data_IF_920403790933
#
_entry.id   IF_920403790933
#
_cell.length_a   1.000
_cell.length_b   1.000
_cell.length_c   1.000
_cell.angle_alpha   90.00
_cell.angle_beta   90.00
_cell.angle_gamma   90.00
#
_symmetry.space_group_name_H-M   'P 1'
#
loop_
_entity.id
_entity.type
_entity.pdbx_description
1 polymer ?
#
# COMPACT_ATOMS: atom_id res chain seq x y z
N UNK A 1 -21.40 5.66 2.42
CA UNK A 1 -20.29 4.91 2.00
C UNK A 1 -20.95 3.40 3.14
N UNK A 2 -20.64 2.44 2.88
CA UNK A 2 -20.95 1.23 3.77
C UNK A 2 -20.40 1.32 4.73
N UNK A 3 -20.81 0.32 5.75
CA UNK A 3 -19.75 0.85 7.25
C UNK A 3 -18.29 0.01 6.56
N UNK A 4 -17.42 0.19 7.40
CA UNK A 4 -15.83 -0.54 7.02
C UNK A 4 -16.00 -1.76 7.93
N UNK A 5 -15.59 -3.21 6.71
CA UNK A 5 -15.47 -4.18 7.43
C UNK A 5 -13.86 -4.11 8.40
N UNK A 6 -13.30 -3.33 8.11
CA UNK A 6 -12.16 -3.28 9.10
C UNK A 6 -11.46 -1.97 8.77
N UNK A 7 -10.85 -1.10 10.28
CA UNK A 7 -10.24 -0.28 10.22
C UNK A 7 -8.86 -0.01 10.45
N UNK A 8 -7.79 0.38 10.18
CA UNK A 8 -6.46 0.43 10.64
C UNK A 8 -6.16 1.42 10.84
N UNK A 9 -5.40 1.82 12.17
CA UNK A 9 -5.21 2.77 12.35
C UNK A 9 -3.60 3.32 12.19
N UNK A 10 -3.13 3.49 11.80
CA UNK A 10 -1.58 4.34 11.36
C UNK A 10 -1.07 5.20 11.99
N UNK A 11 0.31 6.16 11.66
CA UNK A 11 0.76 7.20 12.97
C UNK A 11 0.54 8.18 12.24
N UNK A 12 0.20 8.47 10.30
CA UNK A 12 -0.29 9.47 9.79
C UNK A 12 -1.48 9.32 8.89
N UNK A 13 -2.49 8.22 9.04
CA UNK A 13 -3.82 8.02 8.24
C UNK A 13 -4.46 6.93 9.12
N UNK A 14 -5.68 6.69 9.02
CA UNK A 14 -6.61 5.93 9.03
C UNK A 14 -6.57 5.21 7.78
N UNK A 15 -7.15 3.63 7.68
CA UNK A 15 -7.24 2.91 6.26
C UNK A 15 -8.77 2.22 6.56
N UNK A 16 -9.38 2.61 6.09
CA UNK A 16 -11.02 1.88 6.19
C UNK A 16 -11.10 0.85 4.99
N UNK A 17 -11.36 -0.48 5.33
CA UNK A 17 -11.47 -1.66 4.24
C UNK A 17 -12.82 -1.99 4.05
N UNK A 18 -13.78 -1.83 3.04
CA UNK A 18 -14.61 -2.21 2.17
C UNK A 18 -14.43 -3.94 2.26
N UNK A 19 -15.60 -4.69 1.51
CA UNK A 19 -15.75 -5.72 0.69
C UNK A 19 -15.13 -5.80 -0.91
N UNK A 20 -15.29 -4.95 -1.55
CA UNK A 20 -14.90 -3.86 -2.47
C UNK A 20 -14.12 -2.75 -2.61
N UNK A 21 -13.58 -1.64 -1.94
CA UNK A 21 -12.82 -0.72 -1.85
C UNK A 21 -12.72 -1.00 -0.12
N UNK A 22 -11.36 0.54 -0.21
CA UNK A 22 -10.45 0.62 0.10
C UNK A 22 -10.46 2.22 0.71
N UNK A 23 -9.87 2.91 1.65
CA UNK A 23 -9.71 4.54 1.60
C UNK A 23 -9.13 4.74 3.14
N UNK A 24 -8.32 5.56 2.26
CA UNK A 24 -7.13 5.98 3.27
C UNK A 24 -7.73 7.68 3.82
N UNK A 25 -8.04 7.77 5.16
CA UNK A 25 -8.11 9.35 5.79
C UNK A 25 -6.78 9.64 6.53
N UNK A 26 -7.09 11.08 6.29
CA UNK A 26 -5.37 12.05 6.89
C UNK A 26 -6.30 12.58 8.06
N UNK A 27 -5.35 13.08 8.97
CA UNK A 27 -5.68 13.91 10.41
C UNK A 27 -6.14 15.01 9.80
N UNK A 28 -6.57 15.58 8.21
CA UNK A 28 -6.91 16.94 8.20
C UNK A 28 -7.91 17.01 7.62
N UNK A 29 -8.62 15.82 7.46
CA UNK A 29 -9.80 15.61 6.72
C UNK A 29 -9.75 15.19 5.56
N UNK A 30 -8.86 15.32 5.02
CA UNK A 30 -9.10 14.51 3.30
C UNK A 30 -9.01 13.59 3.20
N UNK A 31 -9.19 12.80 2.37
CA UNK A 31 -9.41 11.60 2.05
C UNK A 31 -8.83 10.83 0.93
N UNK A 32 -8.62 9.92 0.28
CA UNK A 32 -8.68 8.90 -0.66
C UNK A 32 -9.00 7.63 -1.08
N UNK A 33 -10.11 7.13 -1.99
CA UNK A 33 -10.05 5.75 -1.97
C UNK A 33 -10.14 5.39 -3.35
N UNK A 34 -9.63 4.14 -3.40
CA UNK A 34 -9.28 3.45 -4.46
C UNK A 34 -10.53 1.88 -4.66
N UNK A 35 -10.25 1.50 -5.81
CA UNK A 35 -11.05 0.50 -5.79
C UNK A 35 -10.48 -0.40 -6.88
N UNK A 36 -10.78 -1.66 -6.88
CA UNK A 36 -9.47 -2.24 -8.24
C UNK A 36 -10.10 -2.31 -9.90
N UNK A 37 -8.60 -1.87 -10.47
CA UNK A 37 -8.65 -1.48 -11.75
C UNK A 37 -8.40 -3.02 -12.13
N UNK A 38 -9.45 -3.21 -13.49
CA UNK A 38 -9.31 -4.67 -14.23
C UNK A 38 -8.55 -3.90 -15.34
N UNK A 39 -7.42 -3.25 -15.52
CA UNK A 39 -7.08 -2.99 -16.75
C UNK A 39 -6.05 -4.06 -16.89
N UNK A 40 -5.50 -4.16 -18.09
CA UNK A 40 -4.29 -5.46 -18.39
C UNK A 40 -3.37 -5.37 -17.82
N UNK A 41 -2.65 -4.13 -17.50
CA UNK A 41 -1.35 -3.76 -16.85
C UNK A 41 -1.64 -4.24 -15.71
N UNK A 42 -2.86 -3.73 -14.89
CA UNK A 42 -3.42 -4.05 -13.48
C UNK A 42 -3.03 -5.53 -12.67
N UNK A 43 -4.12 -5.96 -13.92
CA UNK A 43 -4.20 -7.19 -13.42
C UNK A 43 -2.92 -8.31 -13.56
N UNK A 44 -1.86 -8.07 -15.12
CA UNK A 44 -0.16 -8.28 -15.01
C UNK A 44 0.25 -8.21 -13.86
N UNK A 45 0.09 -6.63 -13.19
CA UNK A 45 0.79 -6.08 -11.96
C UNK A 45 0.60 -7.37 -10.63
N UNK A 46 -0.80 -7.80 -10.58
CA UNK A 46 -0.93 -8.47 -9.19
C UNK A 46 -0.58 -9.80 -9.53
N UNK A 47 -0.72 -10.23 -10.76
CA UNK A 47 -0.06 -11.61 -11.55
C UNK A 47 1.51 -11.82 -10.72
N UNK A 48 2.34 -10.94 -11.48
CA UNK A 48 3.76 -10.82 -11.13
C UNK A 48 4.09 -10.77 -9.59
N UNK A 49 2.94 -9.65 -8.95
CA UNK A 49 3.14 -9.93 -7.45
C UNK A 49 2.71 -10.92 -6.54
N UNK A 50 2.50 -12.33 -7.15
CA UNK A 50 1.92 -13.54 -6.52
C UNK A 50 1.06 -13.20 -5.87
N UNK A 51 -0.36 -12.45 -6.51
CA UNK A 51 -1.52 -12.84 -5.73
C UNK A 51 -2.54 -13.61 -6.88
N UNK A 52 -2.35 -14.10 -8.03
CA UNK A 52 -2.41 -14.75 -9.14
C UNK A 52 -3.89 -13.56 -9.69
N UNK A 53 -4.79 -13.98 -9.42
CA UNK A 53 -6.21 -13.50 -10.32
C UNK A 53 -6.80 -13.00 -9.12
N UNK A 54 -6.58 -12.54 -7.58
CA UNK A 54 -6.79 -11.83 -6.85
C UNK A 54 -6.69 -10.15 -7.05
N UNK A 55 -7.08 -9.34 -7.69
CA UNK A 55 -6.90 -7.72 -8.32
C UNK A 55 -7.61 -7.57 -6.76
N UNK A 56 -8.19 -7.62 -6.20
CA UNK A 56 -8.90 -7.03 -5.20
C UNK A 56 -7.73 -6.90 -3.89
N UNK A 57 -7.64 -8.03 -4.11
CA UNK A 57 -6.52 -8.13 -2.44
C UNK A 57 -5.29 -7.50 -2.99
N UNK A 58 -4.91 -7.47 -4.20
CA UNK A 58 -4.07 -6.77 -4.82
C UNK A 58 -3.69 -5.13 -4.38
N UNK A 59 -4.96 -4.61 -4.52
CA UNK A 59 -5.59 -3.27 -4.87
C UNK A 59 -5.59 -2.62 -3.33
N UNK A 60 -6.34 -3.71 -2.43
CA UNK A 60 -6.18 -3.19 -0.76
C UNK A 60 -4.92 -3.30 -0.26
N UNK A 61 -4.32 -3.97 -0.65
CA UNK A 61 -2.90 -4.29 0.03
C UNK A 61 -2.02 -3.26 -0.87
N UNK A 62 -2.30 -2.97 -1.38
CA UNK A 62 -1.56 -1.65 -2.46
C UNK A 62 -1.39 -0.35 -1.48
N UNK A 63 -3.00 0.19 -1.16
CA UNK A 63 -2.82 1.30 -0.58
C UNK A 63 -2.32 0.85 0.81
N UNK A 64 -2.50 -0.39 1.68
CA UNK A 64 -1.46 -0.40 2.75
C UNK A 64 -0.04 -0.52 2.96
N UNK A 65 0.69 -0.74 1.84
CA UNK A 65 1.74 -0.54 1.49
C UNK A 65 1.90 0.66 1.38
N UNK A 66 1.67 1.66 0.63
CA UNK A 66 1.58 3.14 0.65
C UNK A 66 1.94 3.84 2.06
N UNK A 67 0.57 3.60 2.70
CA UNK A 67 1.25 4.07 4.44
C UNK A 67 2.28 3.43 5.04
N UNK A 68 2.63 2.39 4.52
CA UNK A 68 3.04 1.59 5.17
C UNK A 68 4.95 2.25 5.45
N UNK A 69 4.85 2.35 3.89
CA UNK A 69 5.87 2.91 2.88
C UNK A 69 6.42 4.44 3.27
N UNK A 70 5.33 4.98 3.31
CA UNK A 70 5.08 6.57 4.14
C UNK A 70 5.45 6.53 5.19
N UNK A 71 5.16 5.91 6.38
CA UNK A 71 5.48 5.81 7.55
C UNK A 71 6.91 5.61 8.17
N UNK A 72 7.58 4.88 7.60
CA UNK A 72 8.43 4.10 7.62
C UNK A 72 9.88 4.56 6.76
N UNK A 73 9.72 4.66 5.68
CA UNK A 73 10.29 5.03 4.68
C UNK A 73 10.74 7.00 5.22
N UNK A 74 9.75 7.35 4.35
CA UNK A 74 9.55 8.66 4.48
C UNK A 74 9.34 9.65 6.10
N UNK A 75 8.63 8.93 6.86
CA UNK A 75 8.45 9.27 8.08
C UNK A 75 7.27 10.43 8.22
N UNK A 76 6.51 10.35 6.93
CA UNK A 76 5.49 11.06 6.94
C UNK A 76 4.34 9.89 6.19
N UNK A 77 3.28 10.75 6.08
CA UNK A 77 2.35 10.16 5.21
C UNK A 77 2.59 9.85 3.43
N UNK A 78 2.19 8.50 3.32
CA UNK A 78 2.46 8.33 1.90
C UNK A 78 2.15 9.53 1.11
N UNK A 79 3.46 9.96 -0.27
CA UNK A 79 3.43 11.20 -1.30
C UNK A 79 2.29 10.78 -2.09
N UNK A 80 2.07 9.54 -2.73
CA UNK A 80 1.03 9.23 -3.41
C UNK A 80 -0.39 9.41 -3.03
N UNK A 81 -0.62 8.99 -2.11
CA UNK A 81 -2.43 8.97 -1.66
C UNK A 81 -2.41 10.24 -1.22
N UNK A 82 -1.32 10.49 -0.39
CA UNK A 82 -1.55 12.23 0.24
C UNK A 82 -1.56 13.56 -0.88
N UNK A 83 -1.00 13.20 -2.27
CA UNK A 83 -0.78 13.55 -3.61
C UNK A 83 -2.78 14.26 -3.60
N UNK A 84 -3.02 12.54 -3.87
CA UNK A 84 -4.10 12.52 -4.45
C UNK A 84 -5.29 13.15 -3.91
N UNK A 85 -5.46 12.84 -3.01
CA UNK A 85 -6.53 13.43 -1.62
C UNK A 85 -6.44 14.76 -1.39
N UNK A 86 -5.52 15.39 -2.05
CA UNK A 86 -5.53 16.94 -2.07
C UNK A 86 -5.19 17.70 -3.39
N UNK A 87 -5.67 16.40 -4.42
CA UNK A 87 -6.02 17.37 -5.82
C UNK A 87 -4.26 17.68 -6.53
N UNK A 88 -3.36 17.23 -6.19
CA UNK A 88 -1.93 17.42 -5.94
C UNK A 88 -0.98 16.28 -6.91
N UNK A 89 -1.19 15.52 -7.17
CA UNK A 89 -1.52 14.13 -7.73
C UNK A 89 -0.67 14.93 -9.26
N UNK A 90 0.40 14.69 -9.58
CA UNK A 90 1.64 15.13 -10.54
C UNK A 90 2.56 14.10 -10.83
N UNK A 91 2.82 13.29 -11.58
CA UNK A 91 3.81 12.54 -11.55
C UNK A 91 5.49 12.71 -11.58
N UNK A 92 6.19 12.38 -10.41
CA UNK A 92 7.50 12.55 -10.12
C UNK A 92 8.19 11.83 -9.67
N UNK A 93 9.87 11.50 -9.72
CA UNK A 93 10.77 11.19 -9.46
C UNK A 93 10.09 10.41 -7.93
N UNK A 94 9.39 10.99 -7.05
CA UNK A 94 9.34 10.65 -6.22
C UNK A 94 7.41 9.64 -5.90
N UNK A 95 6.99 10.15 -6.46
CA UNK A 95 5.81 9.37 -6.90
C UNK A 95 6.35 7.92 -7.32
N UNK A 96 6.96 7.74 -8.45
CA UNK A 96 7.63 6.48 -8.81
C UNK A 96 8.61 5.61 -8.08
N UNK A 97 9.35 6.05 -7.21
CA UNK A 97 10.09 5.32 -6.21
C UNK A 97 8.97 5.23 -4.99
N UNK A 98 8.23 5.34 -4.61
CA UNK A 98 7.01 4.86 -3.60
C UNK A 98 6.24 4.04 -4.34
N UNK A 99 5.93 4.19 -5.26
CA UNK A 99 5.30 3.02 -6.30
C UNK A 99 5.96 1.57 -6.41
N UNK A 100 7.17 1.62 -6.59
CA UNK A 100 8.18 0.68 -6.74
C UNK A 100 8.43 -0.02 -5.72
N UNK A 101 8.77 0.68 -4.73
CA UNK A 101 8.98 0.31 -2.82
C UNK A 101 7.30 -0.38 -3.03
N UNK A 102 6.30 0.21 -3.02
CA UNK A 102 4.79 -0.71 -2.78
C UNK A 102 5.10 -1.64 -3.43
N UNK A 103 5.21 -2.06 -4.74
CA UNK A 103 5.51 -3.50 -5.62
C UNK A 103 6.52 -4.23 -5.12
N UNK A 104 7.89 -3.85 -4.55
CA UNK A 104 8.90 -4.72 -3.90
C UNK A 104 8.08 -5.41 -2.92
N UNK A 105 8.09 -4.40 -1.90
CA UNK A 105 7.24 -5.51 -0.21
C UNK A 105 6.17 -5.89 -1.11
N UNK A 106 4.90 -5.44 -1.91
CA UNK A 106 4.27 -6.51 -2.09
C UNK A 106 4.54 -7.87 -2.83
N UNK A 107 5.58 -7.79 -3.97
CA UNK A 107 6.15 -8.81 -4.22
C UNK A 107 7.04 -9.77 -3.37
N UNK A 108 7.74 -9.41 -2.71
CA UNK A 108 8.45 -9.82 -1.73
C UNK A 108 7.71 -10.37 -0.67
N UNK A 109 6.67 -9.89 -0.22
CA UNK A 109 5.44 -10.29 0.76
C UNK A 109 4.61 -12.08 0.09
N UNK A 110 4.18 -12.05 -1.16
CA UNK A 110 3.37 -12.40 -1.63
C UNK A 110 4.24 -13.48 -2.57
N UNK A 111 4.85 -13.23 -3.50
CA UNK A 111 5.82 -13.74 -3.97
C UNK A 111 7.29 -14.98 -3.79
N UNK A 112 7.54 -14.19 -2.83
CA UNK A 112 8.99 -14.20 -1.93
C UNK A 112 9.87 -13.97 -3.08
N UNK A 113 9.87 -12.37 -4.00
CA UNK A 113 10.87 -12.10 -4.46
C UNK A 113 11.75 -11.16 -3.71
N UNK A 114 12.88 -11.35 -3.83
CA UNK A 114 13.83 -10.60 -2.36
C UNK A 114 13.79 -8.95 -3.41
N UNK A 115 13.52 -7.31 -2.49
CA UNK A 115 13.99 -6.59 -3.17
C UNK A 115 15.39 -6.11 -3.50
N UNK A 116 15.41 -5.88 -4.47
CA UNK A 116 17.00 -5.46 -5.19
C UNK A 116 17.08 -4.23 -4.81
N UNK A 117 17.08 -3.46 -4.15
CA UNK A 117 17.36 -2.05 -3.41
C UNK A 117 17.54 -2.44 -1.94
N UNK A 118 18.74 -2.03 -1.56
CA UNK A 118 18.47 -1.64 0.43
C UNK A 118 19.75 -0.70 0.69
N UNK A 119 19.55 -0.54 1.77
CA UNK A 119 20.62 0.77 2.06
C UNK A 119 21.06 0.09 3.89
N UNK A 120 21.81 0.98 3.65
CA UNK A 120 22.32 0.43 5.64
C UNK A 120 21.63 0.49 6.57
N UNK A 121 21.02 -0.20 7.70
CA UNK A 121 20.29 -0.35 8.44
C UNK A 121 18.72 -0.39 8.03
N UNK A 122 18.36 -0.63 6.76
CA UNK A 122 16.95 -0.62 6.09
C UNK A 122 16.53 -2.46 6.45
N UNK A 123 15.49 -2.59 7.18
CA UNK A 123 15.07 -3.99 7.34
C UNK A 123 14.13 -4.67 6.53
N UNK A 124 13.99 -5.36 5.59
CA UNK A 124 13.21 -6.13 4.83
C UNK A 124 12.20 -6.90 5.22
N UNK A 125 13.13 -7.63 6.18
CA UNK A 125 12.45 -8.75 6.51
C UNK A 125 11.05 -7.99 7.62
N UNK A 126 11.90 -7.06 8.56
CA UNK A 126 10.99 -6.70 9.34
C UNK A 126 9.67 -5.66 8.59
N UNK A 127 10.02 -4.95 7.84
CA UNK A 127 9.26 -4.62 6.78
C UNK A 127 7.95 -4.96 6.33
N UNK A 128 8.39 -6.66 5.90
CA UNK A 128 7.24 -7.57 5.09
C UNK A 128 6.63 -7.84 6.35
N UNK A 129 7.18 -8.36 7.74
CA UNK A 129 6.65 -8.96 8.66
C UNK A 129 5.67 -7.71 9.32
N UNK A 130 5.66 -6.74 9.48
CA UNK A 130 4.90 -5.87 9.57
C UNK A 130 3.47 -5.61 9.02
N UNK A 131 4.26 -5.27 7.22
CA UNK A 131 2.91 -5.46 6.32
C UNK A 131 1.91 -6.83 6.30
N UNK A 132 2.77 -7.61 6.46
CA UNK A 132 1.81 -8.81 6.97
C UNK A 132 0.57 -8.76 7.84
N UNK A 133 1.34 -7.87 9.22
CA UNK A 133 0.74 -7.65 10.46
C UNK A 133 -0.86 -7.28 10.26
N UNK A 134 -0.45 -6.49 9.30
CA UNK A 134 -1.50 -5.08 8.84
C UNK A 134 -2.16 -5.44 7.77
N UNK A 135 -2.07 -6.76 6.90
CA UNK A 135 -2.86 -7.73 6.45
C UNK A 135 -3.61 -8.41 7.00
N UNK A 136 -3.66 -8.67 8.37
CA UNK A 136 -3.96 -9.72 8.99
C UNK A 136 -3.58 -11.10 8.83
N UNK A 137 -2.45 -11.50 8.73
CA UNK A 137 -1.87 -13.06 7.75
C UNK A 137 -0.98 -13.19 9.20
N UNK A 138 -0.60 -13.02 10.16
CA UNK A 138 -0.03 -13.36 11.30
C UNK A 138 0.08 -12.18 12.29
N UNK A 139 -0.27 -13.07 13.52
CA UNK A 139 -0.48 -12.57 14.56
C UNK A 139 0.76 -11.83 15.36
N UNK A 140 0.74 -10.89 16.64
CA UNK A 140 1.50 -10.16 17.20
C UNK A 140 2.64 -11.15 17.77
#
# INVERSE_FOLDING_TARGET
MTKPLRSIQMLFCRIDIGSDWIATHFPDGTSYGAEPQMTAEYVALAQRCGYGGDVLRYAHEHEIAHALIGEVVYRGPSRVVWGCAHGKYAPSVEILAEEELCISLQAFARAGTLPGSSAPGFDWFALRYRFLQLCDEVSP
#
